data_IF_469274536547
#
_entry.id   IF_469274536547
#
_cell.length_a   1.000
_cell.length_b   1.000
_cell.length_c   1.000
_cell.angle_alpha   90.00
_cell.angle_beta   90.00
_cell.angle_gamma   90.00
#
_symmetry.space_group_name_H-M   'P 1'
#
loop_
_entity.id
_entity.type
_entity.pdbx_description
1 polymer ?
#
# COMPACT_ATOMS: atom_id res chain seq x y z
N UNK A 1 16.91 4.36 16.31
CA UNK A 1 15.38 4.39 16.84
C UNK A 1 15.07 3.63 17.73
N UNK A 2 14.11 3.84 18.51
CA UNK A 2 13.77 3.06 19.75
C UNK A 2 12.74 1.90 19.39
N UNK A 3 12.48 0.61 19.77
CA UNK A 3 11.63 0.11 19.57
C UNK A 3 9.91 0.51 20.57
N UNK A 4 10.10 1.71 21.57
CA UNK A 4 8.55 2.45 21.56
C UNK A 4 8.47 3.69 20.74
N UNK A 5 9.00 4.16 20.08
CA UNK A 5 8.59 4.46 18.80
C UNK A 5 8.62 4.20 17.59
N UNK A 6 9.02 2.74 17.28
CA UNK A 6 8.77 2.13 16.18
C UNK A 6 6.72 1.42 16.40
N UNK A 7 6.58 1.35 17.78
CA UNK A 7 5.27 0.48 18.30
C UNK A 7 4.35 1.52 18.56
N UNK A 8 4.41 2.84 18.41
CA UNK A 8 3.67 3.94 18.66
C UNK A 8 3.65 4.29 17.17
N UNK A 9 4.62 4.28 16.03
CA UNK A 9 4.08 4.66 15.12
C UNK A 9 3.02 3.96 14.11
N UNK A 10 3.48 2.35 14.63
CA UNK A 10 2.68 0.93 13.97
C UNK A 10 1.02 1.21 14.32
N UNK A 11 0.63 1.57 15.81
CA UNK A 11 -0.12 1.90 16.42
C UNK A 11 -0.86 3.30 15.92
N UNK A 12 -0.22 4.13 15.23
CA UNK A 12 -1.04 5.26 14.67
C UNK A 12 -1.43 4.79 13.31
N UNK A 13 -0.35 4.54 12.21
CA UNK A 13 -0.62 4.34 10.90
C UNK A 13 -0.94 3.11 10.34
N UNK A 14 -1.42 1.46 11.42
CA UNK A 14 -1.99 0.82 10.90
C UNK A 14 -3.43 0.67 10.73
N UNK A 15 -3.57 0.39 9.35
CA UNK A 15 -5.34 0.31 8.39
C UNK A 15 -5.89 -0.50 9.44
N UNK A 16 -6.89 0.02 9.91
CA UNK A 16 -7.45 -1.38 10.96
C UNK A 16 -8.80 -1.98 9.98
N UNK A 17 -9.00 -1.55 9.04
CA UNK A 17 -10.12 -1.88 8.28
C UNK A 17 -9.11 -3.75 7.27
N UNK A 18 -8.49 -3.56 7.30
CA UNK A 18 -7.19 -4.65 6.16
C UNK A 18 -6.87 -5.91 7.87
N UNK A 19 -7.90 -7.07 8.27
CA UNK A 19 -7.38 -8.08 8.52
C UNK A 19 -7.58 -9.59 8.08
N UNK A 20 -7.03 -10.53 8.93
CA UNK A 20 -6.64 -12.17 8.38
C UNK A 20 -6.04 -12.14 7.71
N UNK A 21 -5.83 -13.22 7.20
CA UNK A 21 -4.52 -14.18 6.83
C UNK A 21 -4.50 -14.03 5.23
N UNK A 22 -5.42 -13.75 5.03
CA UNK A 22 -5.51 -13.23 2.86
C UNK A 22 -5.96 -12.19 2.80
N UNK A 23 -5.18 -10.91 2.27
CA UNK A 23 -5.42 -9.70 2.18
C UNK A 23 -5.12 -9.03 0.52
N UNK A 24 -6.57 -9.57 -0.42
CA UNK A 24 -6.41 -9.61 -1.40
C UNK A 24 -6.60 -8.03 -2.14
N UNK A 25 -6.24 -7.67 -3.29
CA UNK A 25 -6.84 -6.61 -3.96
C UNK A 25 -7.97 -5.74 -3.97
N UNK A 26 -9.25 -6.65 -3.93
CA UNK A 26 -10.40 -6.16 -3.85
C UNK A 26 -10.42 -5.46 -1.81
N UNK A 27 -9.62 -5.94 -1.49
CA UNK A 27 -10.00 -5.76 0.55
C UNK A 27 -9.08 -4.04 0.08
N UNK A 28 -8.09 -4.12 -0.68
CA UNK A 28 -6.80 -2.63 -0.38
C UNK A 28 -7.41 -2.20 -1.16
N UNK A 29 -7.78 -1.77 -2.36
CA UNK A 29 -7.90 -0.89 -3.60
C UNK A 29 -8.93 -0.25 -3.07
N UNK A 30 -10.26 -0.21 -2.60
CA UNK A 30 -11.41 0.54 -1.68
C UNK A 30 -10.50 1.98 -1.13
N UNK A 31 -9.24 1.83 -0.07
CA UNK A 31 -8.45 2.31 0.81
C UNK A 31 -7.77 3.52 0.31
N UNK A 32 -7.23 3.21 -1.20
CA UNK A 32 -6.84 4.12 -1.60
C UNK A 32 -7.21 5.75 -1.98
N UNK A 33 -8.34 5.55 -2.05
CA UNK A 33 -9.25 6.54 -2.43
C UNK A 33 -9.12 7.73 -0.46
N UNK A 34 -9.41 6.52 0.32
CA UNK A 34 -9.67 7.15 1.72
C UNK A 34 -8.34 7.92 2.44
N UNK A 35 -7.20 7.88 1.32
CA UNK A 35 -6.01 8.83 1.82
C UNK A 35 -5.63 10.09 1.40
N UNK A 36 -6.54 11.53 1.85
CA UNK A 36 -6.59 12.49 0.34
C UNK A 36 -5.08 13.03 0.26
N UNK A 37 -4.12 12.59 0.95
CA UNK A 37 -2.39 13.08 0.45
C UNK A 37 -2.07 12.52 0.09
N UNK A 38 -2.59 11.08 -0.83
CA UNK A 38 -1.88 10.05 -1.45
C UNK A 38 -2.33 10.51 -2.62
N UNK A 39 -1.59 10.82 -3.78
CA UNK A 39 -2.07 10.78 -5.40
C UNK A 39 -2.29 9.06 -6.02
N UNK A 40 -3.53 8.78 -6.43
CA UNK A 40 -3.66 7.16 -7.00
C UNK A 40 -3.98 7.51 -8.76
N UNK A 41 -2.65 6.42 -9.35
CA UNK A 41 -2.46 6.96 -10.53
C UNK A 41 -2.55 4.90 -11.35
N UNK A 42 -2.96 5.54 -11.78
CA UNK A 42 -3.00 3.82 -12.54
C UNK A 42 -2.41 3.86 -13.64
N UNK A 43 -0.59 3.13 -13.90
CA UNK A 43 0.24 2.83 -14.68
C UNK A 43 -0.20 2.22 -16.17
N UNK A 44 -1.44 1.33 -15.77
CA UNK A 44 -1.76 0.24 -16.85
C UNK A 44 -2.36 -0.80 -16.47
N UNK A 45 -2.50 -1.49 -17.19
CA UNK A 45 -3.20 -3.02 -17.01
C UNK A 45 -2.60 -4.10 -17.09
N UNK A 46 -2.73 -5.29 -16.37
CA UNK A 46 -2.26 -6.47 -16.39
C UNK A 46 -3.19 -6.94 -17.81
N UNK A 47 -2.21 -8.72 -17.63
CA UNK A 47 -3.10 -9.34 -18.75
C UNK A 47 -4.23 -9.31 -18.89
N UNK A 48 -5.13 -9.33 -17.23
CA UNK A 48 -6.53 -9.47 -17.28
C UNK A 48 -7.25 -8.41 -16.84
N UNK A 49 -6.78 -7.38 -17.61
CA UNK A 49 -7.41 -6.28 -17.34
C UNK A 49 -7.38 -5.46 -16.02
N UNK A 50 -6.40 -6.08 -14.79
CA UNK A 50 -6.85 -5.51 -13.71
C UNK A 50 -5.93 -4.26 -13.70
N UNK A 51 -6.00 -2.74 -12.95
CA UNK A 51 -5.41 -2.03 -13.45
C UNK A 51 -3.72 -1.85 -12.21
N UNK A 52 -2.89 -1.45 -12.55
CA UNK A 52 -1.68 -1.39 -11.70
C UNK A 52 -1.37 0.17 -11.66
N UNK A 53 -2.09 -0.19 -9.99
CA UNK A 53 -1.94 1.17 -8.90
C UNK A 53 -0.55 2.06 -8.54
N UNK A 54 -0.23 3.01 -8.62
CA UNK A 54 0.69 3.30 -7.98
C UNK A 54 0.33 4.40 -7.01
N UNK A 55 1.04 4.74 -6.09
CA UNK A 55 0.77 5.92 -5.30
C UNK A 55 1.76 6.70 -4.43
N UNK A 56 1.43 7.96 -4.89
CA UNK A 56 2.70 8.85 -4.64
C UNK A 56 2.41 9.85 -3.24
N UNK A 57 3.14 10.37 -2.45
CA UNK A 57 2.95 11.11 -1.39
C UNK A 57 4.00 11.93 -1.37
N UNK A 58 4.34 13.05 -0.55
CA UNK A 58 5.55 13.41 -0.16
C UNK A 58 6.19 14.54 -1.28
N UNK A 59 7.27 15.59 -0.99
CA UNK A 59 7.78 16.25 -1.96
C UNK A 59 9.07 16.65 -1.61
N UNK A 60 9.94 15.74 -0.97
CA UNK A 60 11.33 15.70 -0.82
C UNK A 60 12.49 15.46 -2.37
N UNK A 61 13.68 15.64 -1.88
CA UNK A 61 14.81 15.62 -2.86
C UNK A 61 14.89 14.37 -2.83
N UNK A 62 14.58 13.30 -2.46
CA UNK A 62 15.19 12.09 -1.88
C UNK A 62 14.10 11.11 -2.93
N UNK A 63 13.79 10.35 -3.87
CA UNK A 63 13.01 9.54 -4.50
C UNK A 63 12.74 8.20 -4.30
N UNK A 64 12.16 7.42 -3.27
CA UNK A 64 11.69 6.23 -2.68
C UNK A 64 10.76 5.48 -3.63
N UNK A 65 10.89 4.61 -4.15
CA UNK A 65 10.09 3.58 -4.75
C UNK A 65 9.88 2.25 -3.78
N UNK A 66 9.00 1.78 -4.00
CA UNK A 66 8.38 0.42 -3.05
C UNK A 66 7.09 0.00 -4.01
N UNK A 67 7.33 -1.44 -4.17
CA UNK A 67 6.41 -2.07 -4.73
C UNK A 67 6.34 -3.20 -3.69
N UNK A 68 4.92 -3.99 -4.04
CA UNK A 68 4.34 -5.08 -3.19
C UNK A 68 4.26 -6.22 -4.65
N UNK A 69 3.61 -7.50 -4.55
CA UNK A 69 3.40 -8.34 -4.72
C UNK A 69 4.20 -8.30 -6.52
N UNK A 70 5.09 -8.51 -6.56
CA UNK A 70 5.58 -8.91 -7.84
C UNK A 70 5.53 -10.29 -8.34
N UNK A 71 5.34 -11.69 -7.15
CA UNK A 71 4.72 -12.74 -7.31
C UNK A 71 3.61 -12.80 -7.07
N UNK A 72 2.49 -13.76 -8.00
CA UNK A 72 1.10 -13.24 -7.43
C UNK A 72 1.00 -14.51 -5.93
N UNK A 73 2.08 -15.23 -5.61
CA UNK A 73 1.90 -16.24 -4.70
C UNK A 73 2.84 -16.33 -3.69
N UNK A 74 3.45 -14.63 -3.46
CA UNK A 74 4.24 -14.40 -2.51
C UNK A 74 3.57 -13.29 -1.68
N UNK A 75 2.31 -13.50 -1.04
CA UNK A 75 1.84 -13.10 -0.45
C UNK A 75 2.60 -12.84 0.93
N UNK A 76 2.28 -11.52 1.72
CA UNK A 76 3.14 -11.44 3.17
C UNK A 76 2.18 -12.42 4.19
N UNK A 77 2.36 -13.80 4.36
CA UNK A 77 2.02 -14.85 5.37
C UNK A 77 1.97 -14.32 7.14
#
# INVERSE_FOLDING_TARGET
>A
MTTQLLSTLFKLYKEKSLYGRYITYEHVHPIFSSYRSIKNETLGYSVNGNPIDCLSCGNGPVKVLMWSQMHGNESTT
#
